data_IF_336375826654
#
_entry.id   IF_336375826654
#
_cell.length_a   1.000
_cell.length_b   1.000
_cell.length_c   1.000
_cell.angle_alpha   90.00
_cell.angle_beta   90.00
_cell.angle_gamma   90.00
#
_symmetry.space_group_name_H-M   'P 1'
#
loop_
_entity.id
_entity.type
_entity.pdbx_description
1 polymer ?
#
# COMPACT_ATOMS: atom_id res chain seq x y z
N UNK A 1 10.56 8.96 -31.39
CA UNK A 1 10.69 8.74 -30.16
C UNK A 1 11.50 8.34 -29.21
N UNK A 2 11.65 9.59 -28.54
CA UNK A 2 13.00 9.02 -27.66
C UNK A 2 12.38 8.72 -26.30
N UNK A 3 11.36 8.44 -26.00
CA UNK A 3 10.70 7.24 -25.16
C UNK A 3 11.05 5.80 -25.19
N UNK A 4 10.78 5.68 -27.00
CA UNK A 4 10.88 4.09 -26.82
C UNK A 4 12.03 3.37 -26.11
N UNK A 5 13.37 3.68 -26.14
CA UNK A 5 14.79 3.29 -25.61
C UNK A 5 14.89 3.18 -24.35
N UNK A 6 14.02 4.16 -23.72
CA UNK A 6 13.86 4.06 -22.09
C UNK A 6 12.70 3.09 -21.98
N UNK A 7 11.95 2.67 -22.41
CA UNK A 7 10.62 1.88 -22.24
C UNK A 7 10.87 -0.01 -22.20
N UNK A 8 11.53 0.06 -23.62
CA UNK A 8 12.48 -1.43 -23.86
C UNK A 8 13.41 -1.43 -22.84
N UNK A 9 14.28 -0.40 -22.09
CA UNK A 9 15.13 -0.44 -21.20
C UNK A 9 14.04 -1.30 -19.58
N UNK A 10 13.23 -0.49 -19.22
CA UNK A 10 12.17 -0.61 -18.21
C UNK A 10 11.55 -2.15 -18.46
N UNK A 11 11.43 -2.89 -19.20
CA UNK A 11 11.07 -4.16 -20.23
C UNK A 11 12.05 -5.27 -19.69
N UNK A 12 13.08 -4.84 -19.74
CA UNK A 12 14.57 -5.86 -19.92
C UNK A 12 14.69 -6.10 -17.93
N UNK A 13 14.30 -5.45 -17.68
CA UNK A 13 15.67 -5.36 -16.40
C UNK A 13 14.23 -5.07 -14.92
N UNK A 14 12.55 -5.11 -14.96
CA UNK A 14 11.65 -5.08 -14.06
C UNK A 14 10.66 -4.99 -14.48
N UNK A 15 9.84 -6.16 -13.79
CA UNK A 15 8.43 -6.62 -14.02
C UNK A 15 7.67 -5.24 -13.17
N UNK A 16 7.22 -4.52 -13.81
CA UNK A 16 6.20 -3.28 -13.52
C UNK A 16 5.41 -3.69 -12.68
N UNK A 17 5.04 -3.21 -11.42
CA UNK A 17 4.35 -3.21 -11.01
C UNK A 17 3.10 -1.87 -10.71
N UNK A 18 1.75 -1.76 -10.46
CA UNK A 18 1.07 -0.49 -10.15
C UNK A 18 0.46 -0.69 -8.79
N UNK A 19 0.85 0.45 -7.77
CA UNK A 19 0.61 0.39 -6.54
C UNK A 19 -0.51 1.42 -6.59
N UNK A 20 -1.43 1.01 -5.52
CA UNK A 20 -2.95 1.70 -4.96
C UNK A 20 -2.27 2.12 -3.86
N UNK A 21 -2.27 4.02 -3.72
CA UNK A 21 -2.31 4.26 -2.39
C UNK A 21 -3.25 5.37 -2.07
N UNK A 22 -4.27 5.31 -2.96
CA UNK A 22 -5.54 6.22 -2.43
C UNK A 22 -5.15 7.57 -2.96
N UNK A 23 -6.54 8.19 -3.04
CA UNK A 23 -6.38 9.41 -3.63
C UNK A 23 -7.11 10.26 -2.93
N UNK A 24 -6.66 12.03 -2.91
CA UNK A 24 -7.22 13.25 -2.09
C UNK A 24 -8.85 13.13 -2.17
N UNK A 25 -9.10 12.97 -0.98
CA UNK A 25 -10.46 13.48 -1.01
C UNK A 25 -10.70 13.96 0.42
N UNK A 26 -11.75 15.49 0.11
CA UNK A 26 -11.55 16.11 1.33
C UNK A 26 -9.98 17.34 1.38
N UNK A 27 -10.27 17.31 3.13
CA UNK A 27 -8.72 17.91 3.29
C UNK A 27 -7.93 17.20 4.30
N UNK A 28 -7.36 16.87 3.82
CA UNK A 28 -5.91 16.29 4.30
C UNK A 28 -6.01 14.96 4.48
N UNK A 29 -6.98 14.20 3.56
CA UNK A 29 -7.25 12.65 3.68
C UNK A 29 -7.24 11.77 2.49
N UNK A 30 -6.80 10.93 2.03
CA UNK A 30 -6.82 10.05 1.46
C UNK A 30 -8.22 9.00 1.45
N UNK A 31 -8.94 8.09 0.39
CA UNK A 31 -9.54 7.24 0.45
C UNK A 31 -9.27 6.62 -0.68
N UNK A 32 -9.15 5.18 -0.53
CA UNK A 32 -8.66 3.92 -1.38
C UNK A 32 -10.14 3.40 -1.61
N UNK A 33 -10.18 3.45 -3.44
CA UNK A 33 -11.43 2.70 -3.74
C UNK A 33 -11.18 1.11 -3.92
N UNK A 34 -11.12 0.23 -2.82
CA UNK A 34 -11.10 -1.15 -3.52
C UNK A 34 -11.60 -1.64 -4.52
N UNK A 35 -12.30 -1.45 -4.96
CA UNK A 35 -12.86 -1.32 -7.02
C UNK A 35 -11.59 -1.09 -7.99
N UNK A 36 -10.49 -0.47 -7.39
CA UNK A 36 -9.37 0.12 -8.09
C UNK A 36 -8.94 -0.73 -8.29
N UNK A 37 -8.39 -1.76 -7.92
CA UNK A 37 -7.62 -2.59 -7.78
C UNK A 37 -7.85 -4.06 -8.54
N UNK A 38 -8.80 -4.26 -8.74
CA UNK A 38 -9.19 -5.42 -9.91
C UNK A 38 -9.34 -4.42 -11.33
N UNK A 39 -9.57 -3.25 -11.07
CA UNK A 39 -9.48 -2.45 -12.33
C UNK A 39 -7.50 -2.41 -13.09
N UNK A 40 -7.17 -1.97 -12.14
CA UNK A 40 -5.75 -1.80 -12.56
C UNK A 40 -5.23 -3.36 -12.83
N UNK A 41 -5.74 -4.58 -12.55
CA UNK A 41 -5.41 -5.75 -12.60
C UNK A 41 -5.64 -6.34 -13.77
N UNK A 42 -6.51 -5.37 -14.95
CA UNK A 42 -6.99 -6.18 -16.24
C UNK A 42 -5.79 -5.34 -17.07
N UNK A 43 -4.95 -4.48 -16.62
CA UNK A 43 -4.04 -4.13 -17.65
C UNK A 43 -2.87 -5.41 -17.45
N UNK A 44 -2.75 -5.93 -16.73
CA UNK A 44 -1.79 -7.11 -16.65
C UNK A 44 -0.79 -7.38 -15.67
N UNK A 45 -0.53 -5.85 -14.74
CA UNK A 45 0.31 -6.07 -13.98
C UNK A 45 -0.11 -6.48 -12.33
N UNK A 46 1.11 -6.85 -11.76
CA UNK A 46 0.76 -7.12 -10.70
C UNK A 46 0.22 -6.08 -9.64
N UNK A 47 -0.92 -5.47 -8.89
CA UNK A 47 -1.18 -4.91 -8.33
C UNK A 47 -0.56 -4.79 -6.80
N UNK A 48 -0.10 -3.81 -6.01
CA UNK A 48 0.14 -3.70 -4.73
C UNK A 48 -0.56 -2.83 -4.04
N UNK A 49 -0.89 -3.24 -2.90
CA UNK A 49 -1.75 -1.91 -2.02
C UNK A 49 -1.03 -1.64 -1.00
N UNK A 50 -0.84 -0.44 -1.31
CA UNK A 50 0.30 0.48 -0.20
C UNK A 50 -0.50 1.13 0.76
N UNK A 51 -0.12 -0.08 2.81
CA UNK A 51 -1.10 -0.19 3.07
C UNK A 51 -0.59 1.28 4.21
N UNK A 52 0.59 1.24 4.12
CA UNK A 52 0.95 2.26 4.69
C UNK A 52 0.83 4.52 4.33
N UNK A 53 0.85 4.19 2.91
CA UNK A 53 0.30 5.86 2.69
C UNK A 53 -0.83 5.63 2.38
N UNK A 54 -1.69 4.70 2.25
CA UNK A 54 -2.78 5.23 2.26
C UNK A 54 -3.58 5.96 3.44
N UNK A 55 -3.09 5.51 4.25
CA UNK A 55 -3.80 6.32 5.58
C UNK A 55 -3.22 7.60 6.15
N UNK A 56 -2.31 8.01 5.38
CA UNK A 56 -1.51 9.38 5.81
C UNK A 56 -2.39 10.58 5.44
N UNK A 57 -2.01 11.67 6.02
CA UNK A 57 -2.90 13.03 6.24
C UNK A 57 -2.14 13.70 5.53
N UNK A 58 -1.68 13.93 4.43
CA UNK A 58 -1.27 15.00 3.64
C UNK A 58 -1.41 16.63 4.27
N UNK A 59 -0.20 16.90 5.07
CA UNK A 59 -0.20 18.69 5.51
C UNK A 59 -1.15 18.20 6.63
N UNK A 60 -1.58 17.55 7.31
CA UNK A 60 -2.36 17.44 8.53
C UNK A 60 -1.99 17.55 9.77
N UNK A 61 -0.63 17.67 10.00
CA UNK A 61 0.19 18.55 10.70
C UNK A 61 1.01 20.00 10.25
N UNK A 62 0.64 20.44 9.42
CA UNK A 62 1.06 21.80 8.84
C UNK A 62 2.43 21.35 8.25
N UNK A 63 3.53 21.33 8.66
CA UNK A 63 5.08 21.01 7.91
C UNK A 63 5.54 19.75 8.01
N UNK A 64 4.59 18.84 8.30
CA UNK A 64 4.68 17.26 8.00
C UNK A 64 2.90 16.83 7.96
N UNK A 65 3.29 15.42 7.14
CA UNK A 65 2.30 14.58 7.30
C UNK A 65 1.82 13.67 8.34
N UNK A 66 0.83 14.12 8.77
CA UNK A 66 -0.11 13.13 9.57
C UNK A 66 -0.61 12.00 9.33
N UNK A 67 -0.96 10.73 9.82
CA UNK A 67 -1.60 9.35 9.52
C UNK A 67 -2.60 8.52 10.85
N UNK A 68 -2.97 7.51 10.15
CA UNK A 68 -3.54 6.67 11.18
C UNK A 68 -3.80 5.76 10.90
N UNK A 69 -2.38 5.35 11.49
CA UNK A 69 -1.78 4.28 11.77
C UNK A 69 -3.07 2.98 11.83
N UNK A 70 -3.98 3.06 12.74
CA UNK A 70 -4.93 2.15 13.65
C UNK A 70 -5.44 1.60 12.35
N UNK A 71 -5.80 2.17 11.26
CA UNK A 71 -6.32 1.74 9.92
C UNK A 71 -5.78 0.59 8.84
N UNK A 72 -4.04 0.68 9.20
CA UNK A 72 -3.29 0.27 8.26
C UNK A 72 -3.73 -1.26 8.09
N UNK A 73 -3.90 -1.28 9.44
CA UNK A 73 -4.12 -3.34 9.38
C UNK A 73 -5.88 -4.03 8.82
N UNK A 74 -6.91 -2.70 8.80
CA UNK A 74 -8.00 -3.34 8.24
C UNK A 74 -7.93 -2.86 6.75
N UNK A 75 -7.01 -1.63 6.38
CA UNK A 75 -7.20 -1.24 4.76
C UNK A 75 -6.50 -2.40 4.06
N UNK A 76 -5.60 -3.18 4.62
CA UNK A 76 -4.26 -4.26 4.32
C UNK A 76 -4.85 -5.44 3.97
N UNK A 77 -6.07 -5.87 5.22
CA UNK A 77 -7.05 -7.04 5.21
C UNK A 77 -7.92 -6.94 3.81
N UNK A 78 -8.59 -5.84 3.65
CA UNK A 78 -9.38 -5.13 2.79
C UNK A 78 -8.91 -5.68 1.87
N UNK A 79 -7.59 -5.28 1.06
CA UNK A 79 -6.88 -5.28 -0.35
C UNK A 79 -6.42 -6.35 -0.60
N UNK A 80 -5.90 -7.32 0.78
CA UNK A 80 -5.80 -8.83 0.25
C UNK A 80 -6.93 -9.90 0.10
N UNK A 81 -8.30 -9.00 0.46
CA UNK A 81 -8.96 -9.83 0.23
C UNK A 81 -9.90 -9.85 -0.86
N UNK A 82 -9.98 -8.24 -1.55
CA UNK A 82 -9.96 -8.59 -3.39
C UNK A 82 -9.24 -9.02 -3.65
N UNK A 83 -7.85 -9.59 -3.81
CA UNK A 83 -6.97 -10.41 -4.69
C UNK A 83 -5.63 -9.76 -4.83
N UNK A 84 -5.30 -8.57 -4.29
CA UNK A 84 -3.61 -8.33 -4.14
C UNK A 84 -2.70 -9.02 -4.70
N UNK A 85 -2.14 -8.37 -5.36
CA UNK A 85 -0.64 -9.22 -5.84
C UNK A 85 0.34 -9.10 -4.68
N UNK A 86 0.25 -8.30 -3.78
CA UNK A 86 0.81 -7.81 -2.30
C UNK A 86 0.96 -6.85 -2.15
N UNK A 87 1.20 -6.54 -0.70
CA UNK A 87 1.30 -5.35 -0.04
C UNK A 87 2.43 -4.64 0.28
N UNK A 88 2.43 -3.28 0.43
CA UNK A 88 3.53 -2.59 0.66
C UNK A 88 3.18 -1.96 2.55
N UNK A 89 4.27 -2.42 3.19
CA UNK A 89 4.12 -1.90 4.98
C UNK A 89 5.41 -1.41 5.43
N UNK A 90 5.43 -0.13 5.60
CA UNK A 90 6.05 0.35 6.54
C UNK A 90 6.27 -0.12 8.42
N UNK A 91 7.32 -0.11 8.62
CA UNK A 91 7.70 -0.80 9.93
C UNK A 91 9.28 -0.18 10.66
N UNK A 92 8.85 0.16 11.55
CA UNK A 92 9.72 0.81 12.68
C UNK A 92 9.64 -0.41 13.85
N UNK A 93 10.92 0.02 14.61
CA UNK A 93 10.68 -0.27 16.32
C UNK A 93 10.04 0.62 17.22
N UNK A 94 10.49 1.60 17.04
CA UNK A 94 9.93 2.66 17.82
C UNK A 94 9.37 3.95 16.52
N UNK A 95 8.40 3.62 15.98
CA UNK A 95 7.71 4.43 14.78
C UNK A 95 7.24 5.70 15.47
N UNK A 96 6.69 6.67 16.89
CA UNK A 96 6.86 7.24 17.22
C UNK A 96 7.75 8.50 16.52
N UNK A 97 9.46 7.72 16.85
CA UNK A 97 10.42 8.81 16.84
C UNK A 97 10.93 8.22 15.30
N UNK A 98 10.96 7.46 14.89
CA UNK A 98 10.81 7.93 13.44
C UNK A 98 10.99 8.68 12.71
N UNK A 99 12.26 8.52 11.72
CA UNK A 99 12.61 10.26 10.97
C UNK A 99 11.49 10.41 9.81
N UNK A 100 10.50 9.62 9.38
CA UNK A 100 9.64 10.31 8.83
C UNK A 100 8.21 9.48 8.25
N UNK A 101 7.01 9.33 8.30
CA UNK A 101 5.75 8.38 8.19
C UNK A 101 5.57 7.90 9.65
N UNK A 102 6.42 8.23 10.78
CA UNK A 102 6.13 7.42 11.89
C UNK A 102 4.53 7.20 12.13
N UNK A 103 3.92 8.18 11.95
CA UNK A 103 1.86 8.41 12.47
C UNK A 103 1.67 7.07 11.43
N UNK A 104 2.15 6.31 10.21
CA UNK A 104 1.82 5.90 9.26
C UNK A 104 2.47 3.99 9.82
N UNK A 105 3.39 4.30 10.17
CA UNK A 105 4.21 2.86 10.48
C UNK A 105 3.57 1.87 11.47
N UNK A 106 4.13 0.43 11.22
CA UNK A 106 3.42 -0.64 11.68
C UNK A 106 4.36 -0.84 13.01
N UNK A 107 4.21 -0.70 14.12
CA UNK A 107 5.32 -1.22 15.26
C UNK A 107 5.52 -2.55 14.87
N UNK A 108 6.83 -2.78 14.96
CA UNK A 108 7.69 -4.07 14.25
C UNK A 108 7.22 -5.53 15.24
N UNK A 109 6.57 -5.40 16.09
CA UNK A 109 6.09 -6.10 17.55
C UNK A 109 4.72 -6.81 16.66
N UNK A 110 4.26 -6.10 15.72
CA UNK A 110 2.74 -6.01 15.60
C UNK A 110 3.02 -6.75 14.58
N UNK A 111 3.80 -6.42 13.69
CA UNK A 111 4.05 -7.42 12.14
C UNK A 111 4.03 -8.67 11.69
N UNK A 112 4.40 -9.32 12.96
CA UNK A 112 4.91 -11.07 12.59
C UNK A 112 2.66 -11.41 12.49
N UNK A 113 1.93 -11.26 13.66
CA UNK A 113 1.09 -11.33 13.87
C UNK A 113 0.21 -10.79 12.50
N UNK A 114 -0.07 -9.70 12.00
CA UNK A 114 -0.08 -8.59 11.09
C UNK A 114 -0.15 -9.72 9.57
N UNK A 115 1.24 -10.01 9.32
CA UNK A 115 1.28 -10.63 8.33
C UNK A 115 0.60 -12.36 8.18
N UNK A 116 0.72 -12.52 9.43
CA UNK A 116 -0.01 -14.26 9.10
C UNK A 116 -1.44 -14.14 9.22
N UNK A 117 -1.68 -13.11 9.41
CA UNK A 117 -3.64 -12.95 9.28
C UNK A 117 -3.75 -12.69 7.60
N UNK A 118 -2.86 -11.81 7.22
CA UNK A 118 -2.75 -11.29 5.74
C UNK A 118 -2.64 -12.42 4.87
N UNK A 119 -1.46 -13.33 5.23
CA UNK A 119 -1.38 -14.53 4.52
C UNK A 119 -2.75 -15.50 4.50
N UNK A 120 -3.22 -15.49 5.99
CA UNK A 120 -4.18 -16.84 5.77
C UNK A 120 -5.76 -16.33 5.19
N UNK A 121 -5.57 -15.15 4.46
CA UNK A 121 -6.58 -14.39 3.79
C UNK A 121 -6.63 -14.96 2.34
N UNK A 122 -5.22 -14.63 1.99
CA UNK A 122 -4.74 -14.69 0.61
C UNK A 122 -4.82 -15.99 0.66
N UNK A 123 -4.74 -17.12 1.04
CA UNK A 123 -4.54 -18.60 0.97
C UNK A 123 -5.73 -18.80 0.82
N UNK A 124 -6.73 -17.80 1.50
CA UNK A 124 -8.29 -18.05 1.36
C UNK A 124 -8.92 -17.94 0.00
N UNK A 125 -8.72 -16.85 -0.28
CA UNK A 125 -8.76 -16.11 -1.60
C UNK A 125 -8.40 -16.59 -3.05
N UNK A 126 -6.92 -17.08 -3.00
CA UNK A 126 -6.03 -17.78 -4.02
C UNK A 126 -6.56 -18.79 -4.27
N UNK A 127 -7.23 -19.79 -3.10
CA UNK A 127 -7.37 -21.52 -2.95
C UNK A 127 -7.66 -21.75 -4.40
N UNK A 128 -7.54 -22.61 -5.77
CA UNK A 128 -7.20 -23.23 -6.82
C UNK A 128 -8.13 -24.39 -6.32
#
# INVERSE_FOLDING_TARGET
>A
DLHYPLRRQRQMCIRDRVTERGASFGYNTLVSDMRSLPIMAKNGYPVIFDATHSVQQPGGQGASSGGQREFVEHLARAAVAVGVAGVFIETHQDPDNAPSDGPNMVPIDKLESLLKQLNDIDNLIKKK
#
